data_IF_018975686044
#
_entry.id   IF_018975686044
#
_cell.length_a   1.000
_cell.length_b   1.000
_cell.length_c   1.000
_cell.angle_alpha   90.00
_cell.angle_beta   90.00
_cell.angle_gamma   90.00
#
_symmetry.space_group_name_H-M   'P 1'
#
loop_
_entity.id
_entity.type
_entity.pdbx_description
1 polymer ?
#
# COMPACT_ATOMS: atom_id res chain seq x y z
N UNK A 1 -12.91 -0.33 -1.54
CA UNK A 1 -12.66 -1.39 -0.28
C UNK A 1 -14.30 -1.41 0.39
N UNK A 2 -15.03 -0.09 0.35
CA UNK A 2 -16.19 -0.02 1.35
C UNK A 2 -17.07 -0.99 0.85
N UNK A 3 -17.36 -1.11 -0.56
CA UNK A 3 -18.20 -2.54 -1.26
C UNK A 3 -17.91 -3.36 -1.08
N UNK A 4 -17.13 -3.69 -0.59
CA UNK A 4 -15.90 -5.02 -0.74
C UNK A 4 -16.18 -5.40 1.32
N UNK A 5 -16.12 -4.34 1.76
CA UNK A 5 -16.57 -4.80 3.31
C UNK A 5 -18.04 -5.12 3.38
N UNK A 6 -19.19 -4.09 2.69
CA UNK A 6 -20.51 -4.55 2.60
C UNK A 6 -20.51 -6.17 2.44
N UNK A 7 -20.20 -6.38 1.12
CA UNK A 7 -20.15 -7.32 0.47
C UNK A 7 -19.73 -8.81 1.75
N UNK A 8 -18.65 -8.47 1.94
CA UNK A 8 -17.94 -9.52 3.02
C UNK A 8 -18.79 -9.76 4.43
N UNK A 9 -19.71 -8.47 4.94
CA UNK A 9 -20.42 -8.75 5.81
C UNK A 9 -21.68 -8.86 5.65
N UNK A 10 -22.62 -8.68 4.76
CA UNK A 10 -24.00 -9.55 4.39
C UNK A 10 -23.27 -10.98 3.90
N UNK A 11 -22.56 -11.22 3.28
CA UNK A 11 -21.99 -12.44 3.22
C UNK A 11 -22.58 -13.38 4.15
N UNK A 12 -21.58 -13.15 5.28
CA UNK A 12 -21.40 -13.62 6.69
C UNK A 12 -23.01 -13.68 7.28
N UNK A 13 -23.10 -12.13 7.28
CA UNK A 13 -24.76 -12.17 7.99
C UNK A 13 -25.97 -13.22 7.61
N UNK A 14 -25.91 -13.31 6.32
CA UNK A 14 -26.66 -14.27 5.75
C UNK A 14 -26.25 -15.61 5.82
N UNK A 15 -25.49 -16.35 5.68
CA UNK A 15 -24.53 -17.44 5.70
C UNK A 15 -24.42 -17.40 4.06
N UNK A 16 -24.72 -16.90 3.30
CA UNK A 16 -24.72 -17.29 2.05
C UNK A 16 -23.25 -17.93 1.44
N UNK A 17 -23.16 -18.36 0.28
CA UNK A 17 -21.96 -19.45 0.10
C UNK A 17 -20.79 -18.28 -0.32
N UNK A 18 -19.78 -18.04 0.38
CA UNK A 18 -18.89 -17.21 0.28
C UNK A 18 -18.05 -17.42 -0.88
N UNK A 19 -17.43 -16.77 -1.33
CA UNK A 19 -16.63 -16.61 -2.52
C UNK A 19 -15.66 -17.45 -2.59
N UNK A 20 -15.30 -18.28 -3.78
CA UNK A 20 -14.40 -19.01 -3.84
C UNK A 20 -13.18 -18.24 -3.68
N UNK A 21 -12.43 -18.34 -2.66
CA UNK A 21 -11.16 -17.78 -2.32
C UNK A 21 -9.65 -18.12 -2.95
N UNK A 22 -9.62 -18.86 -3.52
CA UNK A 22 -8.63 -19.50 -4.62
C UNK A 22 -8.64 -18.78 -6.14
N UNK A 23 -10.29 -18.35 -6.27
CA UNK A 23 -10.54 -17.80 -7.21
C UNK A 23 -10.63 -15.61 -7.26
N UNK A 24 -10.43 -15.81 -6.31
CA UNK A 24 -10.19 -14.40 -6.02
C UNK A 24 -8.72 -13.52 -5.43
N UNK A 25 -8.37 -14.79 -5.02
CA UNK A 25 -6.88 -14.76 -5.09
C UNK A 25 -6.14 -14.67 -6.28
N UNK A 26 -6.59 -15.59 -7.71
CA UNK A 26 -6.54 -15.80 -8.67
C UNK A 26 -6.34 -14.25 -9.40
N UNK A 27 -7.96 -13.76 -9.39
CA UNK A 27 -8.25 -12.44 -10.12
C UNK A 27 -7.54 -11.77 -9.25
N UNK A 28 -7.35 -11.40 -8.20
CA UNK A 28 -6.26 -10.49 -7.46
C UNK A 28 -4.78 -10.42 -8.32
N UNK A 29 -4.14 -11.75 -8.34
CA UNK A 29 -2.80 -11.66 -9.20
C UNK A 29 -2.78 -11.30 -10.43
N UNK A 30 -3.99 -11.66 -10.99
CA UNK A 30 -3.74 -10.72 -12.46
C UNK A 30 -3.97 -9.03 -12.75
N UNK A 31 -5.28 -8.84 -11.49
CA UNK A 31 -5.56 -7.44 -11.55
C UNK A 31 -4.27 -6.97 -11.63
N UNK A 32 -2.77 -7.23 -10.44
CA UNK A 32 -1.79 -6.91 -9.60
C UNK A 32 -0.68 -6.73 -11.08
N UNK A 33 -0.50 -7.35 -12.30
CA UNK A 33 0.08 -7.95 -12.79
C UNK A 33 -0.41 -6.84 -13.91
N UNK A 34 -1.68 -6.85 -14.55
CA UNK A 34 -2.23 -5.62 -15.32
C UNK A 34 -2.05 -4.14 -15.02
N UNK A 35 -2.33 -4.49 -13.90
CA UNK A 35 -2.35 -2.72 -12.89
C UNK A 35 -0.28 -2.33 -13.54
N UNK A 36 0.57 -3.31 -12.84
CA UNK A 36 1.93 -3.11 -13.17
C UNK A 36 2.04 -2.69 -14.71
N UNK A 37 1.78 -3.79 -15.74
CA UNK A 37 1.53 -3.38 -17.78
C UNK A 37 1.32 -2.07 -17.56
N UNK A 38 0.48 -1.52 -17.28
CA UNK A 38 0.04 -0.60 -17.20
C UNK A 38 0.41 1.00 -17.01
N UNK A 39 1.22 0.84 -15.70
CA UNK A 39 2.01 1.51 -15.38
C UNK A 39 3.28 1.67 -16.46
N UNK A 40 3.74 0.82 -16.53
CA UNK A 40 5.18 0.30 -17.05
C UNK A 40 4.81 1.58 -18.76
N UNK A 41 3.67 0.90 -19.17
CA UNK A 41 3.13 1.41 -20.28
C UNK A 41 2.98 2.95 -20.87
N UNK A 42 2.43 3.79 -20.02
CA UNK A 42 2.50 5.11 -19.76
C UNK A 42 3.82 6.01 -18.96
N UNK A 43 4.80 5.31 -18.67
CA UNK A 43 6.17 6.01 -18.89
C UNK A 43 6.34 5.99 -20.07
N UNK A 44 7.14 7.32 -20.62
CA UNK A 44 7.68 8.07 -21.64
C UNK A 44 8.71 8.24 -21.11
N UNK A 45 9.76 7.27 -21.51
CA UNK A 45 11.32 7.33 -20.75
C UNK A 45 11.93 8.44 -21.78
N UNK A 46 11.69 8.42 -22.89
CA UNK A 46 12.13 8.93 -23.77
C UNK A 46 11.78 10.94 -23.51
N UNK A 47 10.89 10.89 -23.00
CA UNK A 47 10.72 12.36 -22.53
C UNK A 47 11.48 13.23 -20.90
N UNK A 48 11.87 11.52 -20.32
CA UNK A 48 12.01 11.64 -18.73
C UNK A 48 13.64 11.70 -18.97
N UNK A 49 14.25 10.98 -20.05
CA UNK A 49 15.56 10.98 -19.75
C UNK A 49 16.65 12.45 -19.56
N UNK A 50 15.59 13.34 -19.89
CA UNK A 50 16.68 14.83 -19.63
C UNK A 50 16.60 15.14 -18.64
N UNK A 51 15.42 14.59 -17.63
CA UNK A 51 15.34 14.63 -16.02
C UNK A 51 15.67 13.83 -14.89
N UNK A 52 16.45 12.69 -15.81
CA UNK A 52 16.83 11.56 -15.44
C UNK A 52 17.81 11.39 -14.17
N UNK A 53 18.70 12.61 -14.19
CA UNK A 53 19.80 12.92 -13.25
C UNK A 53 18.87 13.07 -11.77
N UNK A 54 18.08 14.39 -11.94
CA UNK A 54 17.44 14.29 -10.78
C UNK A 54 16.13 13.64 -10.24
N UNK A 55 15.42 12.50 -10.85
CA UNK A 55 14.61 11.96 -10.79
C UNK A 55 15.47 10.14 -10.17
N UNK A 56 16.77 10.31 -10.31
CA UNK A 56 17.76 9.18 -9.52
C UNK A 56 18.36 9.66 -8.43
N UNK A 57 18.57 10.73 -8.39
CA UNK A 57 18.72 11.94 -6.56
C UNK A 57 17.77 11.01 -5.78
N UNK A 58 16.18 11.67 -6.51
CA UNK A 58 15.29 11.88 -6.05
C UNK A 58 14.74 10.51 -5.58
N UNK A 59 14.62 9.32 -6.30
CA UNK A 59 14.61 8.15 -5.99
C UNK A 59 15.78 7.17 -5.11
N UNK A 60 16.87 7.57 -4.95
CA UNK A 60 17.97 7.39 -4.14
C UNK A 60 18.02 7.59 -2.92
N UNK A 61 17.55 9.09 -2.87
CA UNK A 61 16.91 9.84 -0.98
C UNK A 61 16.18 9.44 -0.61
N UNK A 62 14.92 8.51 -1.66
CA UNK A 62 13.77 8.04 -1.33
C UNK A 62 13.77 6.76 -0.43
N UNK A 63 15.17 5.88 -1.44
CA UNK A 63 14.72 4.69 -0.83
C UNK A 63 15.66 4.58 0.15
N UNK A 64 16.90 5.19 0.48
CA UNK A 64 17.61 5.58 1.03
C UNK A 64 16.67 6.18 2.75
N UNK A 65 15.83 7.02 2.67
CA UNK A 65 14.85 7.52 4.08
C UNK A 65 14.05 6.85 4.03
N UNK A 66 13.43 5.47 2.88
CA UNK A 66 12.13 4.32 3.38
C UNK A 66 13.31 3.70 4.03
N UNK A 67 14.36 3.28 3.74
CA UNK A 67 15.15 1.90 4.45
C UNK A 67 15.30 2.33 6.00
N UNK A 68 15.92 3.18 5.86
CA UNK A 68 16.21 4.21 7.48
C UNK A 68 15.27 3.93 8.14
N UNK A 69 14.04 4.54 7.57
CA UNK A 69 12.49 4.50 8.64
C UNK A 69 11.43 3.33 8.70
N UNK A 70 12.04 2.38 7.75
CA UNK A 70 11.19 1.16 8.13
C UNK A 70 12.07 0.27 8.91
N UNK A 71 13.70 0.60 9.14
CA UNK A 71 14.37 -0.60 9.77
C UNK A 71 14.43 -0.33 11.38
N UNK A 72 14.72 1.68 11.55
CA UNK A 72 14.86 2.38 12.96
C UNK A 72 13.72 2.56 13.93
N UNK A 73 12.91 2.88 12.81
CA UNK A 73 11.34 3.55 13.49
C UNK A 73 10.22 2.73 13.51
N UNK A 74 10.04 1.86 12.26
CA UNK A 74 8.61 1.39 12.22
C UNK A 74 9.02 -0.41 12.71
N UNK A 75 10.49 -0.51 12.62
CA UNK A 75 10.41 -2.08 13.02
C UNK A 75 10.00 -2.02 14.69
N UNK A 76 11.30 -0.87 15.45
CA UNK A 76 10.95 -0.41 16.73
C UNK A 76 9.60 -0.31 17.77
N UNK A 77 8.88 0.54 16.99
CA UNK A 77 7.71 0.97 17.11
C UNK A 77 7.08 -0.50 17.09
N UNK A 78 6.83 -0.94 16.45
CA UNK A 78 5.85 -2.17 16.12
C UNK A 78 6.43 -3.54 17.01
N UNK A 79 7.45 -3.33 18.07
CA UNK A 79 7.70 -4.58 19.07
C UNK A 79 8.85 -5.25 18.99
N UNK A 80 9.69 -5.22 17.58
CA UNK A 80 10.69 -5.65 17.24
C UNK A 80 10.65 -7.60 17.01
N UNK A 81 9.14 -8.00 16.92
CA UNK A 81 9.21 -9.21 16.21
C UNK A 81 8.97 -9.54 15.36
N UNK A 82 8.77 -10.90 14.62
CA UNK A 82 8.65 -11.12 13.04
C UNK A 82 7.36 -10.60 12.79
N UNK A 83 6.39 -9.82 13.29
CA UNK A 83 5.21 -9.29 12.54
C UNK A 83 5.59 -7.90 12.56
N UNK A 84 6.53 -7.29 13.13
CA UNK A 84 7.21 -5.92 13.28
C UNK A 84 8.29 -5.88 11.73
N UNK A 85 8.70 -7.12 11.38
CA UNK A 85 9.65 -7.39 10.26
C UNK A 85 8.85 -7.38 9.13
N UNK A 86 7.65 -8.10 8.84
CA UNK A 86 6.74 -7.95 7.46
C UNK A 86 6.22 -6.77 7.54
N UNK A 87 5.62 -5.55 8.73
CA UNK A 87 5.35 -4.80 8.90
C UNK A 87 5.65 -3.59 7.83
N UNK A 88 7.23 -3.81 8.62
CA UNK A 88 8.49 -3.10 8.19
C UNK A 88 8.66 -3.16 6.49
N UNK A 89 8.70 -4.48 6.15
CA UNK A 89 9.17 -4.99 4.56
C UNK A 89 7.47 -4.29 3.89
N UNK A 90 6.36 -4.20 4.66
CA UNK A 90 5.11 -4.20 3.76
C UNK A 90 5.27 -2.33 3.70
N UNK A 91 5.45 -1.47 4.76
CA UNK A 91 5.77 -0.35 4.60
C UNK A 91 6.66 0.21 3.74
N UNK A 92 8.31 -0.47 3.59
CA UNK A 92 8.84 -0.08 2.22
C UNK A 92 8.14 -0.37 1.13
N UNK A 93 7.50 -1.17 1.10
CA UNK A 93 6.47 -1.54 -0.38
C UNK A 93 5.66 -0.89 -0.79
N UNK A 94 5.01 -0.54 0.87
CA UNK A 94 3.92 1.17 0.91
C UNK A 94 4.80 2.26 0.06
N UNK A 95 5.52 3.02 0.54
CA UNK A 95 6.27 3.90 0.96
C UNK A 95 6.93 4.67 -0.76
N UNK A 96 7.33 3.56 -1.31
CA UNK A 96 8.02 3.33 -2.75
C UNK A 96 6.88 3.44 -3.79
N UNK A 97 5.57 3.08 -2.95
CA UNK A 97 4.76 2.48 -4.49
C UNK A 97 3.24 3.38 -3.91
N UNK A 98 2.20 1.96 -3.30
CA UNK A 98 1.11 1.96 -2.93
C UNK A 98 0.78 0.88 -1.86
N UNK A 99 -0.55 0.82 -1.63
CA UNK A 99 -1.45 -0.42 -0.83
C UNK A 99 -0.79 -2.10 -1.33
N UNK A 100 -1.10 -2.14 -3.20
CA UNK A 100 -0.87 -3.61 -4.14
C UNK A 100 0.37 -3.80 -3.60
N UNK A 101 1.56 -2.47 -3.69
CA UNK A 101 3.03 -3.30 -3.35
C UNK A 101 3.47 -3.47 -1.68
N UNK A 102 2.91 -2.97 -1.20
CA UNK A 102 3.04 -3.18 0.21
C UNK A 102 2.58 -5.04 0.44
N UNK A 103 1.35 -5.25 -0.31
CA UNK A 103 1.21 -6.77 -0.15
C UNK A 103 1.90 -7.93 -0.57
N UNK A 104 2.37 -7.29 -2.00
CA UNK A 104 3.45 -7.65 -3.01
C UNK A 104 4.84 -8.57 -1.77
N UNK A 105 5.23 -7.08 -1.32
CA UNK A 105 6.52 -7.40 -0.76
C UNK A 105 6.10 -8.06 0.85
N UNK A 106 4.71 -8.35 1.70
CA UNK A 106 4.53 -8.75 2.83
C UNK A 106 4.33 -10.36 2.16
N UNK A 107 3.94 -10.66 0.79
CA UNK A 107 3.27 -12.18 0.51
C UNK A 107 5.04 -12.71 0.27
N UNK A 108 5.95 -11.79 -0.99
CA UNK A 108 7.15 -12.47 -0.88
C UNK A 108 7.95 -12.87 0.51
N UNK A 109 8.03 -11.77 1.28
CA UNK A 109 8.82 -12.35 2.71
C UNK A 109 7.77 -13.59 3.49
N UNK A 110 6.51 -13.54 3.99
CA UNK A 110 5.98 -15.01 4.35
C UNK A 110 5.67 -15.66 3.80
N UNK A 111 6.00 -15.99 2.65
CA UNK A 111 6.51 -17.09 1.29
C UNK A 111 7.55 -17.42 1.55
N UNK A 112 8.88 -16.76 2.16
CA UNK A 112 10.19 -17.15 2.75
C UNK A 112 9.78 -17.57 4.14
N UNK A 113 9.82 -17.08 4.98
CA UNK A 113 9.84 -16.86 6.38
C UNK A 113 8.65 -17.02 7.34
N UNK A 114 7.34 -17.44 6.19
CA UNK A 114 6.29 -17.70 7.40
C UNK A 114 5.31 -17.22 7.33
N UNK A 115 4.07 -17.80 7.69
CA UNK A 115 2.46 -16.28 7.72
C UNK A 115 2.53 -15.47 8.41
N UNK A 116 2.37 -14.34 8.12
CA UNK A 116 1.73 -13.23 9.50
C UNK A 116 0.52 -12.58 8.93
N UNK A 117 -0.85 -12.99 9.85
CA UNK A 117 -1.72 -12.96 9.20
C UNK A 117 -2.48 -11.43 9.87
N UNK A 118 -1.30 -11.04 11.14
CA UNK A 118 -2.04 -9.38 11.87
C UNK A 118 -1.18 -8.54 11.12
N UNK A 119 -0.09 -8.73 10.28
CA UNK A 119 0.60 -7.29 9.42
C UNK A 119 -0.25 -7.58 8.15
N UNK A 120 -1.47 -8.58 7.73
CA UNK A 120 -2.26 -8.37 6.19
C UNK A 120 -3.34 -7.78 6.77
N UNK A 121 -3.77 -7.53 8.32
CA UNK A 121 -5.00 -7.24 8.07
C UNK A 121 -4.77 -5.36 8.63
N UNK A 122 -3.51 -5.29 9.84
CA UNK A 122 -2.96 -3.57 9.69
C UNK A 122 -2.43 -3.27 8.48
N UNK A 123 -1.73 -3.69 7.76
CA UNK A 123 -1.31 -3.13 6.50
C UNK A 123 -1.88 -2.34 5.63
N UNK A 124 -2.85 -2.91 4.79
CA UNK A 124 -3.66 -2.36 4.04
C UNK A 124 -5.16 -1.79 4.80
N UNK A 125 -5.28 -2.16 6.37
CA UNK A 125 -6.58 -1.17 6.93
C UNK A 125 -5.75 0.52 7.00
N UNK A 126 -4.37 0.46 7.59
CA UNK A 126 -3.39 1.86 7.31
C UNK A 126 -3.45 2.36 5.96
N UNK A 127 -2.80 1.58 5.34
CA UNK A 127 -2.71 1.94 3.99
C UNK A 127 -3.72 2.93 2.62
N UNK A 128 -4.79 1.57 3.20
CA UNK A 128 -5.76 2.13 1.87
C UNK A 128 -6.61 2.71 3.15
N UNK A 129 -7.67 2.28 3.95
CA UNK A 129 -8.83 3.39 4.71
C UNK A 129 -8.51 4.66 5.45
N UNK A 130 -7.55 4.44 6.22
CA UNK A 130 -7.11 5.40 6.92
C UNK A 130 -6.35 6.09 6.34
N UNK A 131 -6.08 6.24 5.02
CA UNK A 131 -5.44 7.10 4.40
C UNK A 131 -6.46 8.24 3.34
N UNK A 132 -7.36 7.36 2.88
CA UNK A 132 -8.27 7.65 2.08
C UNK A 132 -9.58 9.18 2.99
N UNK A 133 -9.68 8.10 4.55
CA UNK A 133 -9.82 9.54 5.49
C UNK A 133 -9.71 10.54 5.41
N UNK A 134 -8.21 10.46 6.24
CA UNK A 134 -7.02 11.70 5.96
C UNK A 134 -7.07 12.30 5.30
N UNK A 135 -7.16 11.76 4.12
CA UNK A 135 -6.41 12.40 2.79
C UNK A 135 -8.23 13.50 2.73
N UNK A 136 -9.40 12.83 2.81
CA UNK A 136 -10.58 13.61 3.12
C UNK A 136 -10.75 15.16 3.98
N UNK A 137 -10.18 14.65 4.63
CA UNK A 137 -10.27 15.43 5.89
C UNK A 137 -9.16 16.69 5.79
N UNK A 138 -7.86 16.19 5.83
CA UNK A 138 -6.70 17.20 4.69
C UNK A 138 -6.83 17.89 4.01
N UNK A 139 -7.85 17.39 3.00
CA UNK A 139 -8.35 17.94 1.83
C UNK A 139 -8.88 19.40 2.34
N UNK A 140 -10.68 19.18 3.07
CA UNK A 140 -11.14 19.78 3.88
C UNK A 140 -10.21 21.00 4.27
N UNK A 141 -9.67 20.38 5.19
CA UNK A 141 -8.92 21.53 6.02
C UNK A 141 -7.88 22.56 4.94
N UNK A 142 -7.52 21.77 4.44
CA UNK A 142 -6.71 22.73 3.34
C UNK A 142 -7.76 24.05 2.64
N UNK A 143 -8.98 23.39 2.52
CA UNK A 143 -10.10 24.16 1.88
C UNK A 143 -10.30 25.40 2.86
N UNK A 144 -10.97 24.79 4.02
CA UNK A 144 -10.97 25.72 4.54
C UNK A 144 -10.33 26.77 5.26
N UNK A 145 -9.00 26.45 5.18
CA UNK A 145 -7.91 27.80 5.72
C UNK A 145 -8.32 29.13 4.30
N UNK A 146 -7.80 30.42 4.84
CA UNK A 146 -8.14 31.51 4.39
C UNK A 146 -7.63 31.85 3.23
N UNK A 147 -5.98 31.12 3.08
CA UNK A 147 -5.07 31.18 2.12
C UNK A 147 -5.37 30.55 0.62
N UNK A 148 -6.01 29.63 0.94
CA UNK A 148 -6.93 28.83 -0.47
C UNK A 148 -8.30 29.36 -0.57
N UNK A 149 -8.93 30.32 -0.03
CA UNK A 149 -10.69 30.50 0.25
C UNK A 149 -10.77 30.07 -0.62
N UNK A 150 -12.12 29.20 -0.53
CA UNK A 150 -13.09 29.36 -0.96
C UNK A 150 -13.89 29.80 0.09
N UNK A 151 -14.53 30.91 0.12
CA UNK A 151 -15.70 31.58 0.97
C UNK A 151 -17.29 31.44 0.58
#
# INVERSE_FOLDING_TARGET
MFVGVVIRNTTVHEKLPSAHQPSVDLVGNIALALFLVMALMSLNLWGMISMAGPLLILLSTQLIGMVIFASYITWHIMGRNYNAAIIAGGHCGFGLGATPTAVANMSALTKRFGPAPQAFIVVPLMGAFFIDLLNAIVIQIYLTLPVFGLS
#
